data_IF_339244512692
#
_entry.id   IF_339244512692
#
_cell.length_a   1.000
_cell.length_b   1.000
_cell.length_c   1.000
_cell.angle_alpha   90.00
_cell.angle_beta   90.00
_cell.angle_gamma   90.00
#
_symmetry.space_group_name_H-M   'P 1'
#
loop_
_entity.id
_entity.type
_entity.pdbx_description
1 polymer ?
#
# COMPACT_ATOMS: atom_id res chain seq x y z
N UNK A 1 -19.60 -16.65 -4.30
CA UNK A 1 -19.02 -15.48 -4.36
C UNK A 1 -18.77 -15.50 -6.18
N UNK A 2 -18.87 -14.97 -6.71
CA UNK A 2 -18.71 -14.78 -8.19
C UNK A 2 -17.28 -14.83 -8.44
N UNK A 3 -16.81 -15.70 -9.24
CA UNK A 3 -15.53 -15.47 -9.70
C UNK A 3 -15.35 -14.68 -10.90
N UNK A 4 -16.07 -13.84 -11.32
CA UNK A 4 -16.04 -12.85 -12.56
C UNK A 4 -15.89 -11.49 -11.64
N UNK A 5 -16.73 -11.53 -10.85
CA UNK A 5 -16.42 -10.22 -9.85
C UNK A 5 -15.04 -9.86 -9.02
N UNK A 6 -14.63 -11.26 -8.85
CA UNK A 6 -13.06 -11.05 -8.34
C UNK A 6 -12.08 -10.47 -9.00
N UNK A 7 -12.44 -10.66 -10.54
CA UNK A 7 -11.46 -10.18 -10.95
C UNK A 7 -11.65 -8.69 -11.14
N UNK A 8 -12.97 -8.14 -11.54
CA UNK A 8 -12.77 -7.11 -10.82
C UNK A 8 -12.05 -6.01 -10.24
N UNK A 9 -11.81 -6.86 -8.31
CA UNK A 9 -11.45 -6.49 -7.21
C UNK A 9 -9.83 -6.53 -7.59
N UNK A 10 -9.09 -7.62 -8.12
CA UNK A 10 -7.90 -7.62 -8.49
C UNK A 10 -7.54 -6.54 -9.74
N UNK A 11 -8.04 -6.33 -10.60
CA UNK A 11 -7.98 -4.99 -11.52
C UNK A 11 -7.67 -3.96 -10.54
N UNK A 12 -9.00 -3.51 -9.86
CA UNK A 12 -8.77 -2.31 -8.93
C UNK A 12 -7.28 -2.61 -7.94
N UNK A 13 -7.32 -2.96 -7.34
CA UNK A 13 -5.75 -3.62 -6.38
C UNK A 13 -4.78 -3.16 -7.25
N UNK A 14 -4.79 -3.81 -8.33
CA UNK A 14 -3.26 -3.74 -9.41
C UNK A 14 -3.48 -2.39 -9.46
N UNK A 15 -4.38 -1.71 -9.94
CA UNK A 15 -4.44 0.02 -10.38
C UNK A 15 -3.51 0.49 -9.10
N UNK A 16 -4.61 0.37 -7.93
CA UNK A 16 -3.79 1.35 -6.96
C UNK A 16 -2.42 1.06 -6.42
N UNK A 17 -2.64 -0.48 -6.66
CA UNK A 17 -0.50 -0.67 -6.43
C UNK A 17 0.36 0.29 -7.35
N UNK A 18 0.04 0.08 -8.48
CA UNK A 18 0.62 1.05 -9.14
C UNK A 18 0.83 2.42 -9.10
N UNK A 19 -0.53 3.02 -8.84
CA UNK A 19 -0.17 4.42 -8.62
C UNK A 19 0.46 4.53 -7.21
N UNK A 20 0.06 3.60 -6.18
CA UNK A 20 1.41 4.23 -4.89
C UNK A 20 2.66 3.98 -5.11
N UNK A 21 2.93 2.98 -5.80
CA UNK A 21 4.77 2.54 -6.06
C UNK A 21 5.24 3.75 -6.99
N UNK A 22 4.50 4.52 -7.33
CA UNK A 22 5.10 5.83 -8.63
C UNK A 22 4.63 7.17 -7.58
N UNK A 23 3.59 7.38 -7.25
CA UNK A 23 2.97 8.62 -6.40
C UNK A 23 3.88 8.78 -5.27
N UNK A 24 4.09 7.76 -4.78
CA UNK A 24 4.58 8.00 -3.10
C UNK A 24 6.05 8.62 -3.14
N UNK A 25 6.46 7.58 -4.01
CA UNK A 25 8.22 8.38 -4.17
C UNK A 25 8.32 9.90 -4.62
N UNK A 26 7.20 10.00 -6.01
CA UNK A 26 7.60 11.13 -6.92
C UNK A 26 6.77 12.51 -5.59
N UNK A 27 6.18 12.20 -4.89
CA UNK A 27 5.60 12.91 -3.24
C UNK A 27 6.47 13.33 -2.48
N UNK A 28 7.79 12.37 -1.71
CA UNK A 28 8.09 12.65 -1.56
C UNK A 28 9.72 13.25 -2.16
N UNK A 29 10.09 13.66 -3.20
CA UNK A 29 11.41 14.10 -3.91
C UNK A 29 11.08 14.57 -5.16
N UNK A 30 9.52 15.37 -5.16
CA UNK A 30 9.34 16.45 -6.20
C UNK A 30 8.58 16.86 -5.64
N UNK A 31 8.40 18.83 -6.68
CA UNK A 31 7.89 19.43 -6.10
C UNK A 31 6.20 19.16 -5.80
N UNK A 32 5.19 17.65 -5.88
CA UNK A 32 4.58 17.52 -5.97
C UNK A 32 3.70 17.80 -4.65
N UNK A 33 2.30 18.29 -4.25
CA UNK A 33 1.56 18.83 -3.49
C UNK A 33 1.70 17.32 -2.35
N UNK A 34 2.40 17.26 -0.90
CA UNK A 34 2.17 16.25 -0.11
C UNK A 34 0.54 15.96 -0.25
N UNK A 35 -0.29 16.45 -0.36
CA UNK A 35 -1.97 16.20 -0.14
C UNK A 35 -1.69 14.71 -1.37
N UNK A 36 -0.95 14.89 -2.24
CA UNK A 36 -1.37 13.87 -3.61
C UNK A 36 -0.58 12.11 -2.67
N UNK A 37 0.37 12.45 -2.24
CA UNK A 37 1.19 11.09 -1.52
C UNK A 37 0.37 10.87 -0.51
N UNK A 38 -0.36 11.65 0.38
CA UNK A 38 -2.01 11.39 1.79
C UNK A 38 -2.68 10.44 0.84
N UNK A 39 -2.85 10.65 -0.43
CA UNK A 39 -4.23 10.36 -1.06
C UNK A 39 -3.68 9.04 -1.52
N UNK A 40 -2.51 8.80 -2.48
CA UNK A 40 -1.63 7.56 -2.69
C UNK A 40 -1.87 6.65 -1.20
N UNK A 41 -1.20 6.96 -0.05
CA UNK A 41 -1.47 5.99 1.01
C UNK A 41 -3.11 5.72 1.60
N UNK A 42 -3.56 6.27 1.54
CA UNK A 42 -5.41 6.09 1.71
C UNK A 42 -5.63 5.05 0.90
N UNK A 43 -5.24 5.18 -0.51
CA UNK A 43 -5.84 4.43 -1.14
C UNK A 43 -4.86 3.18 -1.58
N UNK A 44 -3.73 3.42 -1.27
CA UNK A 44 -2.49 1.59 -0.56
C UNK A 44 -3.70 0.94 0.32
N UNK A 45 -3.97 1.66 1.60
CA UNK A 45 -4.79 0.96 2.82
C UNK A 45 -6.09 0.39 2.51
N UNK A 46 -6.86 0.70 1.41
CA UNK A 46 -8.13 0.39 0.78
C UNK A 46 -7.86 -0.86 -0.07
N UNK A 47 -6.80 -0.33 -0.71
CA UNK A 47 -6.15 -1.72 -1.56
C UNK A 47 -5.93 -2.82 -1.07
N UNK A 48 -5.43 -2.93 0.41
CA UNK A 48 -5.10 -3.98 1.39
C UNK A 48 -5.87 -5.08 1.02
N UNK A 49 -7.43 -3.97 1.61
CA UNK A 49 -8.58 -5.84 1.82
C UNK A 49 -9.12 -6.13 0.39
N UNK A 50 -8.86 -5.08 -0.73
CA UNK A 50 -9.34 -5.56 -1.82
C UNK A 50 -8.14 -6.42 -2.58
N UNK A 51 -6.85 -6.59 -1.98
CA UNK A 51 -5.67 -7.57 -2.79
C UNK A 51 -6.06 -9.06 -1.99
N UNK A 52 -6.67 -8.67 -0.41
CA UNK A 52 -6.73 -10.01 0.35
C UNK A 52 -8.48 -10.95 -0.28
N UNK A 53 -8.95 -9.95 -0.91
CA UNK A 53 -10.03 -10.76 -1.57
C UNK A 53 -9.13 -10.89 -2.87
N UNK A 54 -8.80 -10.76 -3.61
CA UNK A 54 -7.97 -11.17 -4.73
C UNK A 54 -7.64 -12.15 -5.02
N UNK A 55 -7.17 -12.48 -3.81
CA UNK A 55 -6.51 -13.81 -3.87
C UNK A 55 -7.00 -15.47 -3.86
N UNK A 56 -8.45 -15.17 -4.05
CA UNK A 56 -9.56 -16.11 -4.32
C UNK A 56 -9.93 -15.82 -5.67
N UNK A 57 -9.44 -14.97 -6.60
CA UNK A 57 -9.61 -15.02 -8.17
C UNK A 57 -9.16 -15.88 -8.77
N UNK A 58 -9.83 -15.91 -10.31
CA UNK A 58 -9.02 -16.60 -11.06
C UNK A 58 -7.87 -15.70 -12.04
N UNK A 59 -7.48 -14.87 -11.67
CA UNK A 59 -6.54 -14.05 -12.54
C UNK A 59 -5.04 -14.46 -11.96
N UNK A 60 -4.39 -13.88 -12.81
CA UNK A 60 -2.79 -14.40 -12.57
C UNK A 60 -2.18 -13.92 -11.26
N UNK A 61 -1.57 -15.43 -10.13
CA UNK A 61 -1.23 -15.11 -9.45
C UNK A 61 0.27 -14.10 -9.03
N UNK A 62 0.89 -13.91 -10.05
CA UNK A 62 1.62 -13.09 -10.20
C UNK A 62 0.89 -11.41 -9.72
N UNK A 63 -0.07 -10.99 -10.12
CA UNK A 63 -0.46 -10.16 -9.93
C UNK A 63 -1.31 -9.67 -9.19
N UNK A 64 -1.89 -10.32 -8.55
CA UNK A 64 -2.55 -10.66 -7.00
C UNK A 64 -1.73 -10.73 -6.06
N UNK A 65 -0.26 -11.37 -5.57
CA UNK A 65 0.51 -11.34 -5.25
C UNK A 65 1.44 -10.34 -4.83
N UNK A 66 2.15 -9.09 -6.38
CA UNK A 66 2.14 -7.57 -6.94
C UNK A 66 1.23 -6.96 -5.81
N UNK A 67 0.39 -6.94 -5.98
CA UNK A 67 -0.90 -6.15 -5.80
C UNK A 67 -1.08 -5.87 -3.79
N UNK A 68 -0.87 -6.97 -3.57
CA UNK A 68 -1.12 -7.35 -2.08
C UNK A 68 0.01 -6.57 -0.96
N UNK A 69 1.42 -7.17 -2.09
CA UNK A 69 2.61 -6.62 -1.67
C UNK A 69 2.68 -5.05 -1.35
N UNK A 70 2.72 -4.67 -2.89
CA UNK A 70 2.44 -3.46 -3.12
C UNK A 70 1.97 -2.44 -2.28
N UNK A 71 0.36 -2.72 -2.24
CA UNK A 71 -0.62 -2.01 -1.45
C UNK A 71 -0.28 -2.14 0.20
N UNK A 72 0.45 -3.01 0.59
CA UNK A 72 0.77 -3.50 2.54
C UNK A 72 1.70 -2.41 2.45
N UNK A 73 2.92 -2.25 1.53
CA UNK A 73 4.34 -1.68 1.78
C UNK A 73 4.44 -0.27 2.09
N UNK A 74 3.29 0.70 2.03
CA UNK A 74 3.22 2.12 2.38
C UNK A 74 3.13 1.74 4.22
N UNK A 75 2.12 1.12 3.99
CA UNK A 75 1.22 0.65 5.94
C UNK A 75 2.76 -0.07 6.78
N UNK A 76 3.48 -1.08 5.90
CA UNK A 76 4.61 -1.59 6.20
C UNK A 76 5.60 -0.36 7.22
N UNK A 77 5.90 0.56 5.81
CA UNK A 77 7.38 1.28 6.03
C UNK A 77 6.86 2.83 7.38
N UNK A 78 5.13 3.10 7.39
CA UNK A 78 4.59 3.93 8.25
C UNK A 78 4.55 3.04 9.79
N UNK A 79 4.04 2.04 9.57
CA UNK A 79 4.38 1.61 11.04
C UNK A 79 5.60 1.42 11.33
N UNK A 80 6.73 0.82 10.58
CA UNK A 80 8.29 0.82 11.08
C UNK A 80 8.82 2.11 11.46
N UNK A 81 8.78 3.04 10.79
CA UNK A 81 8.64 4.69 11.53
C UNK A 81 8.09 4.86 12.37
N UNK A 82 7.05 4.85 12.30
CA UNK A 82 6.80 4.99 13.97
C UNK A 82 7.08 4.12 15.11
N UNK A 83 6.76 2.62 14.95
CA UNK A 83 7.60 2.40 16.03
C UNK A 83 8.92 2.68 16.08
N UNK A 84 10.14 2.97 15.19
CA UNK A 84 11.38 3.28 15.57
C UNK A 84 11.48 4.89 16.14
N UNK A 85 10.50 6.24 15.80
CA UNK A 85 10.07 7.16 16.95
C UNK A 85 9.79 6.72 17.97
N UNK A 86 8.89 5.67 18.59
CA UNK A 86 8.69 5.37 19.75
C UNK A 86 9.99 4.95 20.53
N UNK A 87 10.70 4.17 19.73
CA UNK A 87 11.82 3.17 20.19
C UNK A 87 12.83 4.75 20.82
N UNK A 88 13.10 5.48 19.67
CA UNK A 88 13.96 6.43 20.48
C UNK A 88 13.42 7.56 21.25
N UNK A 89 12.48 7.97 21.50
CA UNK A 89 11.62 8.46 22.37
C UNK A 89 11.86 7.58 23.71
N UNK A 90 11.20 6.69 23.65
CA UNK A 90 10.68 5.95 25.40
C UNK A 90 12.14 4.79 25.87
N UNK A 91 13.14 4.88 24.72
CA UNK A 91 14.03 3.51 24.98
C UNK A 91 15.09 4.38 24.42
N UNK A 92 15.83 5.36 23.99
CA UNK A 92 16.86 6.14 23.42
C UNK A 92 17.02 7.21 24.40
N UNK A 93 15.81 7.78 25.20
CA UNK A 93 15.70 8.59 25.96
C UNK A 93 17.09 8.72 27.31
N UNK A 94 18.18 8.82 27.25
CA UNK A 94 19.01 8.98 28.10
C UNK A 94 20.55 9.22 27.38
N UNK A 95 21.29 10.34 27.60
CA UNK A 95 22.48 10.64 26.88
C UNK A 95 23.55 9.56 27.11
#
# INVERSE_FOLDING_TARGET
MDRNKLKVFTTISFFIAIFTIVVIPVSIHASVPKGIGIIAFLLSVIGIPLSIVSMFSKENIAKRIFALIVNLLPLSLFTYAFVLELVDEFLLSAP
#
